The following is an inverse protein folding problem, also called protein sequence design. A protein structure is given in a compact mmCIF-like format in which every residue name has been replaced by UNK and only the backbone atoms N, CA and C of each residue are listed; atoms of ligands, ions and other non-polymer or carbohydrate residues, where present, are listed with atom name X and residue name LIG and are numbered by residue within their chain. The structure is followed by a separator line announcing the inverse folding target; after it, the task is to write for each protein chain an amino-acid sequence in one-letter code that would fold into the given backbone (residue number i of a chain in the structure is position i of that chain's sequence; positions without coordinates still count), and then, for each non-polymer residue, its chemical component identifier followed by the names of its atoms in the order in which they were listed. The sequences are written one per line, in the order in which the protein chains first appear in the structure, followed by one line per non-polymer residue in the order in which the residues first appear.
data_IF_001315861511
#
_entry.id   IF_001315861511
#
_cell.length_a   1.000
_cell.length_b   1.000
_cell.length_c   1.000
_cell.angle_alpha   90.00
_cell.angle_beta   90.00
_cell.angle_gamma   90.00
#
_symmetry.space_group_name_H-M   'P 1'
#
loop_
_entity.id
_entity.type
_entity.pdbx_description
1 polymer ?
#
# COMPACT_ATOMS: atom_id res chain seq x y z
N UNK A 1 -13.77 -29.02 -1.28
CA UNK A 1 -15.20 -27.84 -0.59
C UNK A 1 -14.67 -27.40 0.65
N UNK A 2 -14.34 -28.04 1.83
CA UNK A 2 -13.74 -27.12 3.11
C UNK A 2 -13.26 -26.20 3.14
N UNK A 3 -12.05 -26.05 2.54
CA UNK A 3 -11.08 -25.15 1.77
C UNK A 3 -12.13 -23.82 1.44
N UNK A 4 -12.94 -24.00 0.22
CA UNK A 4 -13.54 -23.41 -0.41
C UNK A 4 -14.71 -22.73 1.00
N UNK A 5 -14.67 -23.38 1.33
CA UNK A 5 -16.21 -22.68 2.54
C UNK A 5 -15.41 -21.82 3.57
N UNK A 6 -14.41 -22.15 4.14
CA UNK A 6 -13.39 -21.48 4.38
C UNK A 6 -12.80 -19.95 4.16
N UNK A 7 -12.75 -20.28 3.02
CA UNK A 7 -12.32 -18.82 2.03
C UNK A 7 -13.64 -18.01 1.76
N UNK A 8 -14.85 -18.63 1.46
CA UNK A 8 -16.10 -17.80 1.68
C UNK A 8 -16.54 -17.12 3.01
N UNK A 9 -16.52 -17.85 3.71
CA UNK A 9 -15.99 -17.32 5.47
C UNK A 9 -15.39 -16.01 5.71
N UNK A 10 -14.16 -16.19 5.38
CA UNK A 10 -12.92 -15.03 5.19
C UNK A 10 -13.50 -14.14 4.59
N UNK A 11 -14.24 -14.54 3.49
CA UNK A 11 -14.32 -12.89 2.57
C UNK A 11 -15.78 -12.37 3.08
N UNK A 12 -16.85 -13.22 3.62
CA UNK A 12 -17.66 -12.42 4.53
C UNK A 12 -17.44 -11.47 5.44
N UNK A 13 -16.31 -11.99 6.43
CA UNK A 13 -16.17 -11.52 7.36
C UNK A 13 -15.44 -10.41 7.05
N UNK A 14 -15.10 -10.35 5.39
CA UNK A 14 -13.87 -9.31 5.68
C UNK A 14 -14.69 -8.18 5.11
N UNK A 15 -13.85 -6.89 4.97
CA UNK A 15 -14.39 -5.68 4.85
C UNK A 15 -14.87 -5.62 3.07
N UNK A 16 -15.48 -4.96 2.51
CA UNK A 16 -15.54 -4.43 1.32
C UNK A 16 -15.09 -3.43 0.58
N UNK A 17 -14.54 -3.60 -0.39
CA UNK A 17 -13.62 -2.84 -1.41
C UNK A 17 -14.16 -1.11 -1.47
N UNK A 18 -15.21 -0.89 -1.11
CA UNK A 18 -15.61 0.18 -0.99
C UNK A 18 -15.43 0.94 0.69
N UNK A 19 -15.82 -0.06 1.87
CA UNK A 19 -15.46 0.61 2.98
C UNK A 19 -13.80 0.57 3.19
N UNK A 20 -13.05 -0.03 2.61
CA UNK A 20 -11.51 0.15 2.68
C UNK A 20 -10.91 1.36 1.64
N UNK A 21 -12.14 2.43 0.86
CA UNK A 21 -11.72 3.15 0.54
C UNK A 21 -11.55 4.35 1.11
N UNK A 22 -11.98 4.79 2.83
CA UNK A 22 -11.89 5.03 3.69
C UNK A 22 -10.75 5.71 4.40
N UNK A 23 -9.38 6.58 4.22
CA UNK A 23 -8.46 6.50 5.12
C UNK A 23 -9.10 7.04 6.77
N UNK A 24 -9.97 7.32 7.01
CA UNK A 24 -10.22 7.83 8.54
C UNK A 24 -10.82 6.34 9.05
N UNK A 25 -11.26 5.48 8.18
CA UNK A 25 -11.44 4.46 9.12
C UNK A 25 -10.26 3.22 9.01
N UNK A 26 -9.37 3.32 8.45
CA UNK A 26 -8.13 2.26 8.30
C UNK A 26 -7.04 2.80 9.36
N UNK A 27 -7.10 4.36 10.10
CA UNK A 27 -5.96 4.27 11.34
C UNK A 27 -7.01 4.24 12.96
N UNK A 28 -6.63 2.75 12.79
CA UNK A 28 -6.77 2.31 14.67
C UNK A 28 -5.72 1.78 15.21
N UNK A 29 -4.69 2.82 16.14
CA UNK A 29 -3.42 2.53 16.80
C UNK A 29 -3.95 1.59 17.78
N UNK A 30 -3.30 0.55 18.21
CA UNK A 30 -3.33 0.05 19.17
C UNK A 30 -2.51 -0.45 20.22
N UNK A 31 -1.80 -0.76 21.45
CA UNK A 31 -1.42 -1.54 21.98
C UNK A 31 -1.35 -2.62 21.89
N UNK A 32 0.22 -3.67 22.09
CA UNK A 32 0.13 -5.06 22.23
C UNK A 32 -1.36 -5.28 22.85
N UNK A 33 -1.31 -5.11 23.84
CA UNK A 33 -2.28 -5.28 25.06
C UNK A 33 -3.58 -5.03 24.23
N UNK A 34 -4.03 -4.17 24.14
CA UNK A 34 -5.36 -3.75 23.01
C UNK A 34 -5.87 -4.43 22.29
N UNK A 35 -5.08 -4.68 21.19
CA UNK A 35 -4.90 -5.53 20.05
C UNK A 35 -5.54 -7.36 20.40
N UNK A 36 -4.77 -7.79 21.88
CA UNK A 36 -4.98 -9.31 22.45
C UNK A 36 -6.13 -8.94 22.42
N UNK A 37 -6.80 -8.05 23.75
CA UNK A 37 -8.65 -7.76 24.11
C UNK A 37 -9.23 -7.49 23.20
N UNK A 38 -9.10 -7.03 21.69
CA UNK A 38 -9.91 -6.33 21.01
C UNK A 38 -9.97 -7.96 19.74
N UNK A 39 -9.07 -8.92 19.76
CA UNK A 39 -9.67 -10.09 19.44
C UNK A 39 -8.46 -11.29 19.53
N UNK A 40 -9.22 -11.79 20.93
CA UNK A 40 -8.47 -12.89 22.07
C UNK A 40 -8.31 -14.31 21.18
N UNK A 41 -9.64 -14.58 20.50
CA UNK A 41 -9.33 -15.97 19.87
C UNK A 41 -8.49 -16.32 18.83
N UNK A 42 -7.15 -14.75 18.56
CA UNK A 42 -6.17 -14.78 17.58
C UNK A 42 -4.96 -15.27 18.63
N UNK A 43 -4.15 -16.32 17.85
CA UNK A 43 -3.14 -16.54 18.83
C UNK A 43 -2.06 -15.17 18.05
N UNK A 44 -1.99 -14.70 19.15
CA UNK A 44 -1.18 -12.99 18.64
C UNK A 44 0.24 -13.38 19.27
N UNK A 45 0.84 -13.62 20.15
CA UNK A 45 2.14 -13.80 20.63
C UNK A 45 2.58 -14.27 19.63
N UNK A 46 2.22 -15.97 19.18
CA UNK A 46 2.98 -16.56 18.42
C UNK A 46 3.18 -16.13 16.82
N UNK A 47 2.09 -15.10 16.61
CA UNK A 47 2.07 -14.56 15.42
C UNK A 47 3.06 -13.54 15.25
N UNK A 48 3.23 -13.09 16.53
CA UNK A 48 3.99 -11.37 16.10
C UNK A 48 5.50 -11.55 16.78
N UNK A 49 5.57 -13.13 17.30
CA UNK A 49 6.90 -14.05 17.49
C UNK A 49 7.63 -14.18 16.00
N UNK A 50 6.38 -14.68 14.94
CA UNK A 50 6.92 -15.70 14.30
C UNK A 50 7.26 -14.77 12.81
N UNK A 51 6.38 -13.29 12.99
CA UNK A 51 6.22 -11.95 11.93
C UNK A 51 7.98 -11.56 12.58
N UNK A 52 8.67 -11.49 13.45
CA UNK A 52 9.80 -10.87 13.83
C UNK A 52 9.54 -9.15 14.41
N UNK A 53 8.19 -8.84 14.99
CA UNK A 53 7.71 -7.84 15.59
C UNK A 53 7.51 -7.98 16.88
N UNK A 54 7.23 -8.77 17.34
CA UNK A 54 7.41 -9.08 19.52
C UNK A 54 7.13 -7.90 20.11
N UNK A 55 8.70 -7.52 19.73
CA UNK A 55 9.21 -6.33 20.52
C UNK A 55 8.90 -4.64 20.28
N UNK A 56 7.23 -5.07 19.28
CA UNK A 56 7.03 -3.28 19.14
C UNK A 56 5.38 -3.16 20.24
N UNK A 57 4.82 -2.13 20.69
CA UNK A 57 3.69 -1.57 21.29
C UNK A 57 2.39 -1.65 20.97
N UNK A 58 3.07 -0.84 19.57
CA UNK A 58 1.75 -0.15 18.78
C UNK A 58 2.05 -0.55 17.47
N UNK A 59 0.35 -1.15 17.33
CA UNK A 59 -0.13 -1.63 15.89
C UNK A 59 -0.88 -1.11 14.82
N UNK A 60 -1.31 -0.79 14.12
CA UNK A 60 -2.49 0.16 13.36
C UNK A 60 -3.34 -0.98 12.46
N UNK A 61 -4.64 -1.17 13.22
CA UNK A 61 -5.67 -1.71 12.12
C UNK A 61 -5.93 -0.85 11.26
N UNK A 62 -5.84 -1.82 10.27
CA UNK A 62 -6.54 -0.78 8.67
C UNK A 62 -8.15 -1.38 8.82
N UNK A 63 -8.75 -2.96 9.20
CA UNK A 63 -9.92 -3.56 9.29
C UNK A 63 -10.07 -3.78 10.35
N UNK A 64 -10.23 -2.59 11.13
CA UNK A 64 -10.46 -2.78 12.46
C UNK A 64 -12.06 -4.37 12.92
N UNK A 65 -12.70 -3.90 12.46
CA UNK A 65 -14.08 -4.65 12.75
C UNK A 65 -14.29 -5.65 12.25
N UNK A 66 -13.25 -6.13 10.93
CA UNK A 66 -13.03 -7.53 10.29
C UNK A 66 -12.52 -8.29 11.04
N UNK A 67 -11.69 -7.70 12.16
CA UNK A 67 -10.39 -8.45 12.58
C UNK A 67 -11.08 -9.52 13.71
N UNK A 68 -11.98 -9.19 14.60
CA UNK A 68 -12.26 -9.92 15.61
C UNK A 68 -13.69 -11.09 14.76
N UNK A 69 -14.25 -11.07 13.68
CA UNK A 69 -14.89 -11.70 12.88
C UNK A 69 -13.89 -12.86 11.94
N UNK A 70 -12.98 -12.03 11.60
CA UNK A 70 -11.48 -13.32 11.05
C UNK A 70 -11.25 -13.96 12.11
N UNK A 71 -10.83 -13.61 13.41
CA UNK A 71 -10.52 -14.16 14.04
C UNK A 71 -10.79 -15.25 14.82
N UNK A 72 -12.34 -14.87 14.90
CA UNK A 72 -13.70 -16.02 15.13
C UNK A 72 -13.67 -17.43 14.69
N UNK A 73 -13.83 -16.76 12.72
CA UNK A 73 -13.97 -18.02 12.12
C UNK A 73 -12.74 -18.93 12.25
N UNK A 74 -11.74 -18.43 12.11
CA UNK A 74 -10.16 -19.21 12.22
C UNK A 74 -10.53 -20.19 13.26
N UNK A 75 -10.92 -19.73 14.85
CA UNK A 75 -11.03 -19.91 16.01
C UNK A 75 -11.87 -21.49 15.90
N UNK A 76 -12.78 -20.96 15.08
CA UNK A 76 -14.00 -22.16 14.87
C UNK A 76 -13.65 -22.96 13.61
N UNK A 77 -12.77 -23.04 12.95
CA UNK A 77 -12.31 -23.85 12.03
C UNK A 77 -11.41 -24.81 12.28
N UNK A 78 -12.07 -26.49 12.11
CA UNK A 78 -11.15 -27.45 12.26
C UNK A 78 -10.02 -27.57 11.51
N UNK A 79 -8.98 -27.79 12.88
CA UNK A 79 -7.29 -27.46 12.25
C UNK A 79 -6.75 -28.18 10.76
N UNK A 80 -7.24 -29.49 10.48
CA UNK A 80 -7.05 -30.01 9.57
C UNK A 80 -7.79 -29.11 8.28
N UNK A 81 -8.52 -28.93 8.60
CA UNK A 81 -9.11 -27.25 7.61
C UNK A 81 -8.34 -26.48 7.29
N UNK A 82 -7.81 -25.66 8.62
CA UNK A 82 -6.46 -24.41 8.19
C UNK A 82 -5.56 -25.13 8.11
N UNK A 83 -4.94 -26.70 8.04
CA UNK A 83 -3.72 -26.94 7.34
C UNK A 83 -4.25 -27.45 5.75
N UNK A 84 -5.07 -27.49 5.54
CA UNK A 84 -5.20 -27.40 4.09
C UNK A 84 -5.88 -26.30 3.42
N UNK A 85 -6.02 -25.41 3.97
CA UNK A 85 -6.18 -24.29 3.55
C UNK A 85 -4.89 -23.36 3.44
N UNK A 86 -4.03 -23.89 4.40
CA UNK A 86 -2.29 -23.28 4.59
C UNK A 86 -1.54 -23.80 3.15
N UNK A 87 -2.01 -25.10 2.79
CA UNK A 87 -0.98 -25.37 1.80
C UNK A 87 -1.72 -24.75 0.98
N UNK A 88 -2.85 -24.85 0.17
CA UNK A 88 -3.26 -24.14 -0.68
C UNK A 88 -3.06 -22.72 -1.12
N UNK A 89 -3.10 -22.21 -0.16
CA UNK A 89 -2.44 -20.82 -0.09
C UNK A 89 -1.31 -20.56 -0.70
N UNK A 90 -0.46 -21.75 -0.09
CA UNK A 90 1.02 -21.96 -0.20
C UNK A 90 1.17 -22.19 -1.88
N UNK A 91 0.31 -23.06 -2.34
CA UNK A 91 0.59 -23.84 -3.68
C UNK A 91 0.07 -22.80 -4.44
N UNK A 92 -0.93 -21.73 -4.16
CA UNK A 92 -1.48 -20.75 -4.96
C UNK A 92 -0.59 -19.66 -5.27
N UNK A 93 0.28 -19.34 -4.07
CA UNK A 93 1.31 -18.26 -4.28
C UNK A 93 2.54 -18.81 -4.92
N UNK A 94 2.93 -20.03 -4.93
CA UNK A 94 4.08 -20.86 -5.62
C UNK A 94 3.43 -20.68 -7.26
N UNK A 95 2.37 -20.90 -7.33
CA UNK A 95 2.00 -21.35 -8.47
C UNK A 95 2.60 -20.66 -10.04
N UNK A 96 3.10 -19.24 -9.81
CA UNK A 96 3.85 -18.62 -11.02
C UNK A 96 5.39 -19.34 -11.35
N UNK A 97 5.38 -19.76 -10.05
CA UNK A 97 7.04 -20.38 -10.08
C UNK A 97 7.18 -21.81 -10.20
N UNK A 98 6.66 -22.51 -10.43
CA UNK A 98 6.07 -24.05 -10.67
C UNK A 98 6.08 -24.63 -11.76
N UNK A 99 5.57 -26.14 -11.65
CA UNK A 99 5.39 -26.62 -13.50
C UNK A 99 4.69 -26.20 -13.82
N UNK A 100 4.52 -26.21 -15.45
CA UNK A 100 3.02 -26.01 -16.22
C UNK A 100 1.98 -25.94 -15.53
N UNK A 101 1.66 -27.64 -15.26
CA UNK A 101 -0.02 -27.58 -15.10
C UNK A 101 -0.40 -26.59 -13.56
N UNK A 102 0.66 -26.51 -12.68
CA UNK A 102 0.32 -25.07 -11.62
C UNK A 102 0.31 -23.91 -11.95
N UNK A 103 1.08 -23.56 -13.28
CA UNK A 103 0.91 -22.54 -13.68
C UNK A 103 -0.21 -22.23 -14.82
N UNK A 104 -0.84 -23.09 -15.85
CA UNK A 104 -1.84 -23.03 -16.53
C UNK A 104 -3.01 -23.18 -15.16
N UNK A 105 -3.16 -23.84 -14.68
CA UNK A 105 -4.36 -23.33 -13.20
C UNK A 105 -4.60 -22.09 -13.20
N UNK A 106 -3.37 -21.69 -12.46
CA UNK A 106 -3.09 -19.85 -11.70
C UNK A 106 -3.71 -18.89 -13.17
N UNK A 107 -3.64 -19.10 -14.29
CA UNK A 107 -3.33 -18.27 -15.47
C UNK A 107 -5.05 -18.39 -15.66
N UNK A 108 -5.39 -19.65 -15.72
CA UNK A 108 -6.89 -19.86 -16.31
C UNK A 108 -8.01 -19.12 -15.37
N UNK A 109 -7.22 -19.13 -13.87
CA UNK A 109 -8.22 -18.54 -12.70
C UNK A 109 -8.21 -17.62 -12.93
N UNK A 110 -6.89 -16.87 -12.04
CA UNK A 110 -6.32 -15.49 -11.66
C UNK A 110 -6.54 -14.74 -13.23
N UNK A 111 -5.83 -15.38 -13.93
CA UNK A 111 -5.04 -14.18 -14.91
C UNK A 111 -6.36 -13.92 -15.96
N UNK A 112 -6.88 -15.04 -16.47
CA UNK A 112 -8.00 -15.29 -17.29
C UNK A 112 -9.22 -14.98 -16.65
N UNK A 113 -9.93 -15.07 -15.75
CA UNK A 113 -11.45 -15.64 -15.44
C UNK A 113 -11.56 -14.49 -14.57
N UNK A 114 -10.47 -14.17 -13.55
CA UNK A 114 -10.68 -13.00 -12.57
C UNK A 114 -9.90 -11.73 -13.32
N UNK A 115 -9.15 -11.90 -14.33
CA UNK A 115 -8.55 -10.75 -14.84
C UNK A 115 -9.34 -10.18 -16.35
N UNK A 116 -9.81 -11.06 -16.93
CA UNK A 116 -10.06 -11.23 -18.22
C UNK A 116 -8.62 -11.18 -19.11
N UNK A 117 -7.59 -11.77 -18.82
CA UNK A 117 -6.40 -11.50 -19.63
C UNK A 117 -6.66 -12.71 -20.88
N UNK A 118 -6.40 -12.42 -21.61
CA UNK A 118 -6.65 -13.63 -23.21
C UNK A 118 -5.82 -14.86 -23.03
N UNK A 119 -4.29 -14.30 -22.77
CA UNK A 119 -3.57 -15.47 -23.08
C UNK A 119 -2.41 -14.84 -21.92
N UNK A 120 -1.64 -16.01 -21.43
CA UNK A 120 -0.60 -16.43 -20.18
C UNK A 120 0.75 -15.53 -20.92
N UNK A 121 1.35 -14.41 -20.17
CA UNK A 121 2.17 -13.09 -20.31
C UNK A 121 3.13 -14.72 -20.25
N UNK A 122 4.02 -14.06 -21.67
CA UNK A 122 5.55 -14.72 -21.92
C UNK A 122 6.45 -14.85 -20.75
N UNK A 123 7.03 -16.11 -20.71
CA UNK A 123 8.23 -16.53 -19.06
C UNK A 123 8.89 -14.67 -19.18
N UNK A 124 9.71 -14.05 -20.16
CA UNK A 124 10.59 -12.95 -19.23
C UNK A 124 9.74 -11.66 -19.14
N UNK A 125 8.48 -11.66 -19.11
CA UNK A 125 7.54 -10.56 -18.80
C UNK A 125 7.30 -10.93 -17.48
N UNK A 126 6.96 -12.30 -17.17
CA UNK A 126 6.16 -12.44 -16.06
C UNK A 126 7.32 -12.78 -15.25
N UNK A 127 8.84 -12.81 -15.33
CA UNK A 127 10.37 -12.45 -14.58
C UNK A 127 10.31 -11.57 -14.41
N UNK A 128 10.48 -10.43 -15.56
CA UNK A 128 10.82 -9.08 -15.10
C UNK A 128 9.42 -8.48 -13.90
N UNK A 129 8.22 -8.92 -14.12
CA UNK A 129 7.20 -8.64 -13.16
C UNK A 129 7.89 -9.15 -11.60
N UNK A 130 7.94 -10.14 -11.61
CA UNK A 130 8.22 -10.44 -10.20
C UNK A 130 9.55 -9.96 -9.47
N UNK A 131 10.93 -9.54 -10.36
CA UNK A 131 11.87 -9.30 -9.85
C UNK A 131 11.47 -7.60 -9.56
N UNK A 132 11.03 -6.97 -10.79
CA UNK A 132 10.97 -5.18 -10.86
C UNK A 132 9.49 -4.81 -10.55
N UNK A 133 8.58 -5.76 -10.24
CA UNK A 133 7.14 -5.26 -9.75
C UNK A 133 6.49 -4.22 -10.85
N UNK A 134 6.94 -4.62 -12.63
CA UNK A 134 6.33 -3.63 -13.46
C UNK A 134 4.69 -5.17 -14.36
N UNK A 135 4.52 -4.60 -15.22
CA UNK A 135 2.68 -4.90 -15.50
C UNK A 135 1.93 -5.73 -14.36
N UNK A 136 1.80 -5.40 -13.12
CA UNK A 136 1.01 -5.75 -12.54
C UNK A 136 -0.50 -5.95 -12.62
N UNK A 137 -0.83 -6.56 -12.13
CA UNK A 137 -2.62 -6.57 -12.25
C UNK A 137 -3.42 -6.10 -11.35
N UNK A 138 -2.45 -5.88 -10.41
CA UNK A 138 -2.87 -5.50 -8.67
C UNK A 138 -1.67 -5.05 -8.48
N UNK A 139 -1.93 -3.07 -8.15
CA UNK A 139 -0.66 -2.38 -7.29
C UNK A 139 -0.64 -3.23 -6.23
N UNK A 140 -1.08 -3.66 -4.87
CA UNK A 140 -0.87 -4.39 -3.56
C UNK A 140 0.21 -5.42 -3.99
N UNK A 141 0.58 -6.30 -4.93
CA UNK A 141 1.22 -7.44 -5.51
C UNK A 141 2.65 -6.41 -6.15
N UNK A 142 2.51 -5.80 -6.68
CA UNK A 142 3.55 -5.00 -7.26
C UNK A 142 4.89 -4.91 -6.96
N UNK A 143 5.12 -4.88 -5.54
CA UNK A 143 6.64 -4.87 -5.36
C UNK A 143 7.48 -5.74 -5.72
N UNK A 144 8.21 -5.72 -6.78
CA UNK A 144 9.34 -6.50 -7.42
C UNK A 144 10.08 -7.08 -6.64
N UNK A 145 10.51 -8.26 -6.24
CA UNK A 145 11.03 -8.92 -4.89
C UNK A 145 12.53 -7.82 -4.81
N UNK A 146 12.99 -7.06 -6.18
CA UNK A 146 14.39 -6.57 -6.38
C UNK A 146 14.01 -5.12 -6.72
N UNK A 147 12.86 -4.55 -6.72
CA UNK A 147 12.65 -3.70 -7.51
C UNK A 147 13.81 -2.18 -7.46
N UNK A 148 14.36 -2.07 -6.61
CA UNK A 148 15.07 -0.97 -5.98
C UNK A 148 16.52 -1.45 -7.02
N UNK A 149 16.88 -2.44 -6.89
CA UNK A 149 18.68 -3.05 -7.63
C UNK A 149 17.79 -2.78 -9.50
N UNK A 150 16.62 -3.06 -9.42
CA UNK A 150 16.22 -2.91 -11.42
C UNK A 150 16.19 -1.67 -11.18
N UNK A 151 15.60 -0.68 -10.51
CA UNK A 151 15.14 0.99 -10.28
C UNK A 151 16.93 1.55 -10.50
N UNK A 152 17.86 0.88 -9.96
CA UNK A 152 19.39 1.62 -10.11
C UNK A 152 20.14 1.29 -11.25
N UNK A 153 19.86 0.04 -12.09
CA UNK A 153 20.11 -0.62 -13.26
C UNK A 153 19.74 0.53 -14.47
N UNK A 154 18.10 1.02 -14.19
CA UNK A 154 17.18 1.95 -15.31
C UNK A 154 18.09 3.12 -14.67
N UNK A 155 18.07 3.36 -13.55
CA UNK A 155 18.62 4.65 -13.58
C UNK A 155 19.81 5.52 -14.13
N UNK A 156 21.07 4.47 -13.79
CA UNK A 156 22.49 4.38 -14.05
C UNK A 156 22.50 4.33 -15.81
N UNK A 157 21.68 3.99 -16.29
CA UNK A 157 21.19 3.72 -17.76
C UNK A 157 20.62 5.13 -18.46
N UNK A 158 19.93 5.40 -17.65
CA UNK A 158 18.75 6.53 -18.56
C UNK A 158 17.88 7.88 -17.65
N UNK A 159 18.44 7.46 -16.54
CA UNK A 159 18.45 8.93 -15.97
C UNK A 159 20.03 9.73 -14.63
N UNK A 160 21.21 10.07 -16.20
CA UNK A 160 22.21 10.58 -15.47
C UNK A 160 22.42 11.32 -14.35
N UNK A 161 23.22 11.63 -13.54
CA UNK A 161 23.29 12.57 -12.11
C UNK A 161 23.02 14.07 -13.00
N UNK A 162 23.43 14.56 -13.87
CA UNK A 162 23.43 15.85 -14.57
C UNK A 162 21.66 16.03 -14.83
N UNK A 163 20.66 14.97 -15.48
CA UNK A 163 19.53 15.57 -15.44
C UNK A 163 18.89 15.25 -14.07
N UNK A 164 19.02 14.84 -13.36
CA UNK A 164 18.58 14.69 -11.73
C UNK A 164 19.35 15.84 -11.15
N UNK A 165 20.30 16.94 -11.09
CA UNK A 165 20.71 17.94 -10.62
C UNK A 165 20.06 18.95 -11.48
N UNK A 166 19.38 19.08 -12.80
CA UNK A 166 18.98 20.00 -13.56
C UNK A 166 17.40 20.18 -13.31
N UNK A 167 16.48 18.55 -12.33
CA UNK A 167 15.55 18.52 -11.81
C UNK A 167 15.25 19.06 -10.03
N UNK A 168 16.42 19.22 -9.47
CA UNK A 168 16.87 19.70 -7.95
C UNK A 168 16.89 21.19 -8.35
N UNK A 169 17.07 21.59 -9.35
CA UNK A 169 17.49 22.92 -9.48
C UNK A 169 16.17 23.55 -10.12
N UNK A 170 15.72 22.94 -10.84
CA UNK A 170 13.53 23.17 -11.05
C UNK A 170 12.90 23.02 -10.15
N UNK A 171 13.28 22.38 -8.87
CA UNK A 171 12.48 21.92 -7.99
C UNK A 171 13.07 22.97 -6.64
N UNK A 172 14.10 23.58 -6.55
CA UNK A 172 14.27 24.82 -5.69
C UNK A 172 14.14 25.92 -6.10
N UNK A 173 13.66 26.22 -7.51
CA UNK A 173 13.29 27.54 -8.06
C UNK A 173 11.80 27.44 -7.59
N UNK A 174 11.24 26.27 -8.34
CA UNK A 174 9.77 26.12 -7.51
C UNK A 174 9.34 26.42 -6.22
N UNK A 175 10.00 25.82 -5.04
CA UNK A 175 10.20 25.95 -3.88
C UNK A 175 10.32 28.03 -3.59
N UNK A 176 10.96 28.38 -4.06
CA UNK A 176 11.26 29.71 -3.64
C UNK A 176 10.05 30.62 -4.55
N UNK A 177 9.67 30.45 -5.70
CA UNK A 177 8.76 30.79 -6.34
C UNK A 177 7.32 30.61 -5.24
N UNK A 178 7.17 29.42 -4.74
CA UNK A 178 5.89 29.00 -3.57
C UNK A 178 5.96 29.97 -2.56
N UNK A 179 7.43 30.01 -2.14
CA UNK A 179 7.43 30.94 -0.48
C UNK A 179 7.25 32.47 -0.91
N UNK A 180 7.59 33.01 -2.03
CA UNK A 180 7.40 34.10 -2.35
C UNK A 180 5.84 34.80 -2.82
N UNK A 181 5.54 33.68 -3.35
CA UNK A 181 3.56 33.46 -3.36
C UNK A 181 2.86 33.70 -2.23
N UNK A 182 3.50 32.63 -0.69
CA UNK A 182 2.50 32.53 -0.06
C UNK A 182 3.28 33.85 0.89
N UNK A 183 3.74 34.57 0.95
CA UNK A 183 4.23 35.64 1.91
C UNK A 183 3.32 36.71 1.18
N UNK A 184 2.87 36.88 -0.20
CA UNK A 184 2.07 37.86 -0.72
C UNK A 184 0.81 37.58 -0.52
N UNK A 185 0.10 36.79 -0.24
CA UNK A 185 -1.25 36.10 0.02
C UNK A 185 -1.92 36.95 0.89
N UNK A 186 -3.16 37.99 0.87
CA UNK A 186 -3.36 38.89 1.69
C UNK A 186 -4.99 38.43 2.07
N UNK A 187 -5.47 36.81 1.37
CA UNK A 187 -6.46 36.19 1.97
C UNK A 187 -5.86 35.64 3.37
N UNK A 188 -4.99 34.81 3.70
CA UNK A 188 -4.12 34.46 4.48
C UNK A 188 -3.98 35.00 5.70
N UNK A 189 -4.75 34.73 7.43
CA UNK A 189 -4.13 35.25 8.65
C UNK A 189 -2.42 35.59 8.69
N UNK A 190 -1.76 35.87 9.24
CA UNK A 190 -0.34 35.99 9.44
C UNK A 190 0.14 35.04 10.45
N UNK A 191 -0.71 34.23 11.34
CA UNK A 191 -0.73 32.88 11.66
C UNK A 191 -0.44 31.83 10.66
N UNK A 192 -1.53 31.77 10.06
CA UNK A 192 -1.97 30.76 9.33
C UNK A 192 -0.77 30.44 7.88
N UNK A 193 -0.28 31.80 7.57
CA UNK A 193 0.93 31.64 6.44
C UNK A 193 2.13 31.81 7.13
N UNK A 194 2.64 32.13 8.53
CA UNK A 194 3.38 31.46 8.94
C UNK A 194 3.70 29.77 9.23
N UNK A 195 2.21 28.66 9.57
CA UNK A 195 2.62 27.46 9.77
C UNK A 195 2.76 26.69 8.17
N UNK A 196 2.14 27.53 7.52
CA UNK A 196 2.11 27.49 5.68
C UNK A 196 3.72 27.34 5.06
N UNK A 197 4.58 28.54 5.83
CA UNK A 197 6.02 28.50 5.70
C UNK A 197 6.80 27.15 6.55
N UNK A 198 6.26 27.28 7.72
CA UNK A 198 6.88 26.28 8.32
C UNK A 198 6.52 24.58 7.53
N UNK A 199 5.42 24.55 7.18
CA UNK A 199 5.28 23.16 6.32
C UNK A 199 5.82 23.31 4.73
N UNK A 200 6.46 24.55 4.47
CA UNK A 200 7.17 24.40 3.54
C UNK A 200 8.57 23.92 3.71
N UNK A 201 9.04 24.08 4.40
CA UNK A 201 10.66 24.44 4.73
C UNK A 201 11.05 23.16 5.48
N UNK A 202 9.45 21.73 5.81
CA UNK A 202 9.68 20.84 6.22
C UNK A 202 9.27 19.54 5.03
N UNK A 203 9.88 20.07 3.61
CA UNK A 203 8.99 19.26 2.93
C UNK A 203 10.45 18.27 1.52
N UNK A 204 10.27 17.23 2.36
CA UNK A 204 11.35 16.39 2.00
C UNK A 204 10.91 16.27 0.00
N UNK A 205 11.82 16.58 -0.54
CA UNK A 205 12.43 16.68 -2.67
C UNK A 205 12.74 15.25 -2.25
N UNK A 206 12.08 14.27 -2.88
CA UNK A 206 12.30 13.11 -3.46
C UNK A 206 12.36 13.14 -5.29
N UNK A 207 13.83 13.30 -5.90
CA UNK A 207 13.99 13.64 -7.08
C UNK A 207 14.63 12.27 -7.81
N UNK A 208 13.61 11.33 -9.05
CA UNK A 208 14.42 10.72 -9.96
C UNK A 208 14.62 9.02 -8.82
N UNK A 209 15.77 9.07 -8.36
CA UNK A 209 16.40 8.24 -7.34
C UNK A 209 17.19 8.37 -5.97
N UNK A 210 17.23 7.50 -4.77
CA UNK A 210 17.61 7.69 -3.58
C UNK A 210 19.40 8.21 -3.59
N UNK A 211 19.73 9.11 -3.03
CA UNK A 211 21.56 8.89 -3.33
C UNK A 211 21.94 7.90 -3.13
N UNK A 212 21.47 6.86 -1.92
CA UNK A 212 22.26 5.79 -1.59
C UNK A 212 21.52 4.61 -1.69
N UNK A 213 21.76 3.90 -2.60
CA UNK A 213 21.39 2.49 -3.21
C UNK A 213 20.72 1.53 -2.07
N UNK A 214 19.77 0.77 -1.86
CA UNK A 214 19.59 -0.65 -1.28
C UNK A 214 20.72 -1.67 -1.56
N UNK A 215 21.24 -1.90 -0.59
CA UNK A 215 22.01 -2.74 -0.29
C UNK A 215 21.70 -4.25 -0.33
N UNK A 216 21.76 -5.05 -1.12
CA UNK A 216 21.46 -6.44 -1.53
C UNK A 216 22.32 -7.85 -1.16
N UNK A 217 23.53 -7.00 -1.31
CA UNK A 217 25.09 -8.37 -0.36
C UNK A 217 24.41 -9.27 0.61
N UNK A 218 23.83 -8.81 1.57
CA UNK A 218 23.40 -9.95 2.71
C UNK A 218 22.66 -10.84 1.80
N UNK A 219 21.80 -10.57 0.66
CA UNK A 219 21.07 -11.85 0.09
C UNK A 219 21.74 -12.91 -0.72
N UNK A 220 21.56 -14.20 -0.89
CA UNK A 220 22.19 -15.42 -1.26
C UNK A 220 21.01 -16.00 -2.14
N UNK A 221 21.37 -15.49 -3.37
CA UNK A 221 20.40 -15.69 -4.66
C UNK A 221 21.39 -17.08 -5.22
N UNK A 222 21.10 -18.10 -6.07
CA UNK A 222 21.05 -19.69 -6.11
C UNK A 222 20.79 -19.81 -7.30
N UNK A 223 21.29 -20.15 -8.60
CA UNK A 223 20.72 -19.93 -10.13
C UNK A 223 19.96 -20.99 -9.99
N UNK A 224 20.44 -22.35 -9.28
CA UNK A 224 19.58 -23.82 -9.36
C UNK A 224 17.97 -23.92 -8.34
N UNK A 225 17.85 -22.95 -7.51
CA UNK A 225 16.92 -22.55 -6.71
C UNK A 225 16.27 -21.63 -6.69
N UNK A 226 14.99 -21.46 -7.45
CA UNK A 226 14.17 -20.43 -7.68
C UNK A 226 12.99 -20.60 -6.79
N UNK A 227 12.54 -21.44 -6.32
CA UNK A 227 11.54 -21.84 -5.36
C UNK A 227 12.32 -21.28 -4.05
N UNK A 228 13.26 -21.71 -3.86
CA UNK A 228 14.25 -20.95 -2.37
C UNK A 228 14.66 -19.29 -2.67
N UNK A 229 14.62 -19.13 -3.92
CA UNK A 229 15.27 -17.50 -3.71
C UNK A 229 13.96 -17.05 -3.54
N UNK A 230 13.15 -17.46 -3.88
CA UNK A 230 11.58 -16.29 -3.37
C UNK A 230 11.16 -16.02 -1.97
N UNK A 231 11.17 -17.06 -1.14
CA UNK A 231 11.69 -16.53 0.54
C UNK A 231 12.44 -15.65 0.91
N UNK A 232 13.88 -15.95 0.36
CA UNK A 232 14.63 -16.00 1.05
C UNK A 232 14.48 -14.40 0.66
N UNK A 233 14.34 -13.23 -0.36
CA UNK A 233 13.87 -12.09 -1.08
C UNK A 233 12.88 -11.42 -0.37
N UNK A 234 11.52 -12.45 0.18
CA UNK A 234 10.70 -11.91 0.84
C UNK A 234 10.55 -11.49 2.22
N UNK A 235 11.50 -12.64 2.94
CA UNK A 235 11.97 -12.36 4.29
C UNK A 235 12.96 -11.19 4.18
N UNK A 236 14.13 -11.23 2.79
CA UNK A 236 14.80 -9.78 3.13
C UNK A 236 14.42 -8.31 3.04
N UNK A 237 12.99 -8.50 2.31
CA UNK A 237 11.98 -7.22 2.50
C UNK A 237 11.04 -7.03 3.15
N UNK A 238 11.01 -8.10 4.16
CA UNK A 238 10.05 -8.35 5.48
C UNK A 238 11.06 -7.51 6.33
N UNK A 239 12.20 -8.06 6.44
CA UNK A 239 13.46 -7.43 7.48
C UNK A 239 13.73 -6.09 7.08
N UNK A 240 13.83 -5.55 5.93
CA UNK A 240 13.93 -4.25 5.58
C UNK A 240 13.03 -3.12 5.96
N UNK A 241 11.89 -3.53 5.31
CA UNK A 241 10.72 -2.77 5.81
C UNK A 241 10.47 -2.46 7.63
N UNK A 242 9.83 -3.95 8.42
CA UNK A 242 10.19 -4.05 9.64
C UNK A 242 11.29 -2.83 10.62
N UNK A 243 12.47 -3.20 10.06
CA UNK A 243 13.87 -2.44 10.71
C UNK A 243 13.82 -0.84 10.32
N UNK A 244 12.85 -0.69 9.42
CA UNK A 244 12.69 0.90 8.98
C UNK A 244 11.45 1.50 10.15
N UNK A 245 11.17 0.42 10.16
CA UNK A 245 9.47 0.89 11.25
C UNK A 245 10.01 0.88 12.70
N UNK A 246 11.14 0.23 12.97
CA UNK A 246 11.86 0.84 14.74
C UNK A 246 12.93 2.17 14.67
N UNK A 247 12.26 3.02 13.73
CA UNK A 247 13.35 4.19 13.69
C UNK A 247 12.49 5.27 14.19
N UNK A 248 12.86 6.53 14.63
CA UNK A 248 11.72 7.33 15.67
C UNK A 248 10.71 8.05 14.46
N UNK A 249 9.42 7.90 14.43
CA UNK A 249 8.28 8.23 13.61
C UNK A 249 8.56 9.45 12.82
N UNK A 250 8.58 8.72 11.55
CA UNK A 250 9.13 10.43 10.98
C UNK A 250 7.90 11.21 11.29
N UNK A 251 8.36 12.76 10.63
CA UNK A 251 7.77 13.90 11.42
C UNK A 251 6.45 14.21 10.80
N UNK A 252 6.40 13.49 9.73
CA UNK A 252 4.79 13.51 8.51
C UNK A 252 3.62 12.49 9.37
N UNK A 253 4.64 11.56 10.20
CA UNK A 253 3.12 10.31 10.71
C UNK A 253 2.86 11.00 11.80
N UNK A 254 3.30 11.87 13.13
CA UNK A 254 2.76 12.93 14.03
C UNK A 254 1.61 13.59 13.10
N UNK A 255 1.80 14.32 12.39
CA UNK A 255 0.88 15.03 11.71
C UNK A 255 -0.44 14.24 11.33
N UNK A 256 -0.61 13.31 10.96
CA UNK A 256 -2.13 12.27 10.29
C UNK A 256 -2.99 12.37 11.42
N UNK A 257 -2.74 12.35 12.84
CA UNK A 257 -3.61 12.97 13.31
C UNK A 257 -4.61 13.82 13.53
N UNK A 258 -3.53 15.17 13.42
CA UNK A 258 -3.68 16.38 13.41
C UNK A 258 -4.97 16.72 12.13
N UNK A 259 -4.33 16.17 11.12
CA UNK A 259 -5.50 16.46 9.73
C UNK A 259 -6.61 16.11 9.82
N UNK A 260 -7.21 15.29 10.52
CA UNK A 260 -8.43 15.18 11.28
C UNK A 260 -9.26 16.16 11.86
N UNK A 261 -8.38 17.45 12.57
CA UNK A 261 -8.88 18.21 13.38
C UNK A 261 -8.76 19.17 12.53
N UNK A 262 -7.82 19.71 12.02
CA UNK A 262 -7.91 20.58 11.01
C UNK A 262 -8.70 21.01 9.92
N UNK A 263 -8.77 19.44 9.39
CA UNK A 263 -10.61 19.67 8.76
C UNK A 263 -11.61 19.96 9.29
N UNK A 264 -11.75 19.65 10.04
CA UNK A 264 -13.08 19.98 11.04
C UNK A 264 -13.35 21.53 11.54
N UNK A 265 -11.81 21.80 11.52
CA UNK A 265 -12.06 23.67 11.75
C UNK A 265 -12.40 24.53 11.07
N UNK A 266 -11.45 24.03 9.93
CA UNK A 266 -11.92 24.87 8.71
C UNK A 266 -13.27 24.02 7.88
N UNK A 267 -14.18 23.45 8.14
CA UNK A 267 -15.36 23.71 7.71
C UNK A 267 -16.47 24.32 8.81
N UNK A 268 -16.17 24.57 9.93
CA UNK A 268 -16.56 25.49 11.00
C UNK A 268 -16.68 26.53 10.98
N UNK A 269 -15.70 26.93 10.34
CA UNK A 269 -15.32 28.45 9.67
C UNK A 269 -15.90 29.24 8.44
N UNK A 270 -16.45 28.48 7.91
CA UNK A 270 -17.36 29.05 6.54
C UNK A 270 -18.81 29.13 6.52
N UNK A 271 -19.52 29.61 7.00
CA UNK A 271 -20.94 29.62 7.25
C UNK A 271 -21.76 30.22 5.91
N UNK A 272 -21.00 31.14 5.04
CA UNK A 272 -20.72 31.73 3.76
C UNK A 272 -21.12 31.02 2.77
N UNK A 273 -21.59 29.61 2.64
CA UNK A 273 -21.40 29.64 1.57
C UNK A 273 -22.54 28.12 0.96
N UNK A 274 -23.70 28.83 1.53
CA UNK A 274 -24.80 27.78 1.77
C UNK A 274 -25.72 28.61 1.21
N UNK A 275 -26.11 29.82 -0.05
CA UNK A 275 -27.16 30.32 -0.63
C UNK A 275 -27.20 30.79 -2.14
N UNK A 276 -27.12 29.78 -2.83
CA UNK A 276 -27.20 30.06 -4.07
C UNK A 276 -27.16 28.93 -5.25
N UNK A 277 -28.19 27.85 -5.15
CA UNK A 277 -28.56 26.91 -6.23
C UNK A 277 -30.06 26.50 -6.23
N UNK A 278 -30.96 27.11 -6.66
CA UNK A 278 -32.64 27.04 -6.42
C UNK A 278 -32.57 28.29 -7.45
N UNK A 279 -32.72 28.00 -8.85
CA UNK A 279 -33.26 28.45 -10.03
C UNK A 279 -33.07 28.04 -11.52
N UNK A 280 -33.74 27.39 -11.55
CA UNK A 280 -34.82 26.71 -13.03
C UNK A 280 -33.93 26.69 -14.40
N UNK A 281 -33.83 25.48 -15.30
CA UNK A 281 -33.77 25.79 -15.99
C UNK A 281 -34.70 24.24 -16.61
N UNK A 282 -35.95 24.31 -17.23
CA UNK A 282 -36.37 23.58 -17.72
C UNK A 282 -35.98 23.60 -19.39
N UNK A 283 -35.15 22.85 -20.04
CA UNK A 283 -35.11 22.55 -21.45
C UNK A 283 -35.87 21.66 -22.23
N UNK A 284 -36.94 22.14 -23.04
CA UNK A 284 -38.17 21.47 -23.68
C UNK A 284 -37.71 20.63 -24.67
N UNK A 285 -38.27 19.44 -24.76
CA UNK A 285 -38.51 18.88 -26.01
C UNK A 285 -38.80 19.22 -27.36
N UNK A 286 -38.03 19.20 -28.16
CA UNK A 286 -38.11 18.81 -29.75
C UNK A 286 -37.38 18.57 -30.22
N UNK A 287 -38.34 17.73 -30.92
CA UNK A 287 -38.36 16.50 -32.08
C UNK A 287 -38.15 17.20 -33.06
N UNK A 288 -37.69 16.35 -34.38
CA UNK A 288 -38.01 16.48 -35.63
C UNK A 288 -37.16 15.24 -36.52
N UNK A 289 -37.31 14.19 -36.87
CA UNK A 289 -37.08 13.50 -38.47
C UNK A 289 -36.43 14.49 -39.09
N UNK A 290 -35.32 13.76 -39.74
CA UNK A 290 -35.03 13.09 -41.38
C UNK A 290 -33.96 12.31 -41.16
#
# INVERSE_FOLDING_TARGET
QRTLALETALAEASWTRGEQRDPTKQYNPMSKAELAAFAPQFPWAGFLEGAGVADRDRFVITTNSALPKLASVLASTPLDTVKAWMAFRAADTAAPYLSQPYLDAFFQFRENKLAGQAAPRPRWKRGLAAVAGMDCVDASICLGTMNWAVGQLYSDRFFPRATKAAMDELIANLTKAFRGRIEKLDWMSPPTRAEALKKLDTYQIKVGYPDKARDYSSIVIRRDDLLGNVPRLAAANWKFYSDRSRGPEPPDRANGADRGATHRTAAAANPAGRETEAAGGQVADGGASD
#
